data_IF_244430010592
#
_entry.id   IF_244430010592
#
_cell.length_a   1.000
_cell.length_b   1.000
_cell.length_c   1.000
_cell.angle_alpha   90.00
_cell.angle_beta   90.00
_cell.angle_gamma   90.00
#
_symmetry.space_group_name_H-M   'P 1'
#
loop_
_entity.id
_entity.type
_entity.pdbx_description
1 polymer ?
#
# COMPACT_ATOMS: atom_id res chain seq x y z
N UNK A 1 -11.80 -27.31 10.10
CA UNK A 1 -10.52 -26.55 8.49
C UNK A 1 -10.61 -25.18 9.28
N UNK A 2 -9.30 -24.76 8.63
CA UNK A 2 -8.96 -23.45 9.46
C UNK A 2 -9.20 -22.38 8.15
N UNK A 3 -10.33 -21.40 8.75
CA UNK A 3 -10.49 -20.16 7.88
C UNK A 3 -9.06 -19.46 7.45
N UNK A 4 -9.13 -19.50 5.85
CA UNK A 4 -8.49 -18.97 5.22
C UNK A 4 -8.27 -17.01 5.67
N UNK A 5 -7.61 -16.43 5.95
CA UNK A 5 -7.96 -14.92 6.69
C UNK A 5 -6.84 -14.48 5.56
N UNK A 6 -8.37 -13.39 4.95
CA UNK A 6 -7.30 -12.18 3.73
C UNK A 6 -7.13 -11.31 5.08
N UNK A 7 -5.59 -11.28 4.93
CA UNK A 7 -4.94 -9.73 5.40
C UNK A 7 -5.08 -8.89 4.50
N UNK A 8 -5.69 -7.47 5.27
CA UNK A 8 -6.10 -6.49 4.53
C UNK A 8 -5.30 -5.31 4.82
N UNK A 9 -4.44 -4.85 4.32
CA UNK A 9 -4.29 -3.35 4.78
C UNK A 9 -4.51 -1.84 4.43
N UNK A 10 -4.83 -0.76 4.54
CA UNK A 10 -4.80 0.10 4.16
C UNK A 10 -3.58 0.51 3.69
N UNK A 11 -3.35 1.33 2.20
CA UNK A 11 -2.28 2.27 1.65
C UNK A 11 -2.92 3.24 1.28
N UNK A 12 -1.66 4.36 1.30
CA UNK A 12 -1.79 5.64 0.52
C UNK A 12 -1.10 5.74 -0.76
N UNK A 13 -1.94 5.63 -1.70
CA UNK A 13 -1.23 5.83 -3.07
C UNK A 13 -1.34 7.71 -3.48
N UNK A 14 -0.02 8.14 -3.66
CA UNK A 14 0.03 9.27 -3.76
C UNK A 14 0.49 9.40 -5.85
N UNK A 15 -0.10 10.17 -6.44
CA UNK A 15 -0.49 10.65 -8.12
C UNK A 15 0.57 11.90 -8.05
N UNK A 16 1.88 11.18 -8.58
CA UNK A 16 2.72 12.42 -9.38
C UNK A 16 2.79 12.64 -10.04
N UNK A 17 2.58 13.76 -10.45
CA UNK A 17 2.30 14.34 -11.89
C UNK A 17 3.47 15.57 -12.89
N UNK A 18 4.54 15.17 -11.94
CA UNK A 18 5.83 16.33 -12.36
C UNK A 18 7.21 15.58 -12.85
N UNK A 19 6.75 14.54 -13.24
CA UNK A 19 7.94 13.63 -13.88
C UNK A 19 7.56 13.43 -15.20
N UNK A 20 8.32 14.02 -15.90
CA UNK A 20 8.83 14.00 -17.49
C UNK A 20 8.16 13.39 -18.08
N UNK A 21 8.31 11.97 -18.08
CA UNK A 21 7.56 10.87 -18.68
C UNK A 21 5.79 10.33 -18.54
N UNK A 22 5.48 11.24 -17.48
CA UNK A 22 3.99 11.05 -17.47
C UNK A 22 3.67 11.19 -15.87
N UNK A 23 3.08 10.51 -15.86
CA UNK A 23 2.66 10.26 -13.86
C UNK A 23 3.32 9.10 -13.47
N UNK A 24 3.20 8.90 -12.15
CA UNK A 24 3.42 7.88 -11.36
C UNK A 24 3.12 7.66 -9.80
N UNK A 25 2.79 6.42 -9.30
CA UNK A 25 1.84 6.53 -8.08
C UNK A 25 3.34 6.04 -6.93
N UNK A 26 3.56 6.70 -6.03
CA UNK A 26 4.16 6.41 -4.82
C UNK A 26 3.05 5.55 -3.90
N UNK A 27 3.32 5.01 -3.33
CA UNK A 27 2.51 3.56 -2.06
C UNK A 27 3.17 3.82 -1.07
N UNK A 28 2.82 4.01 -0.17
CA UNK A 28 3.36 3.64 1.22
C UNK A 28 1.65 3.79 2.61
N UNK A 29 2.17 2.70 3.32
CA UNK A 29 1.22 2.30 4.40
C UNK A 29 1.53 2.83 5.88
N UNK A 30 1.12 3.66 6.66
CA UNK A 30 1.65 4.23 7.95
C UNK A 30 1.53 2.43 8.87
N UNK A 31 1.12 1.55 8.15
CA UNK A 31 0.67 0.22 9.07
C UNK A 31 2.19 -0.15 8.96
N UNK A 32 3.17 0.02 8.52
CA UNK A 32 4.17 -0.61 8.14
C UNK A 32 5.24 0.32 7.76
N UNK A 33 6.19 0.47 8.93
CA UNK A 33 7.29 1.20 8.95
C UNK A 33 7.99 0.93 7.67
N UNK A 34 8.50 2.40 7.55
CA UNK A 34 9.38 2.34 6.18
C UNK A 34 9.06 1.58 4.88
N UNK A 35 7.72 0.70 4.75
CA UNK A 35 6.85 0.82 3.47
C UNK A 35 6.89 1.96 2.40
N UNK A 36 7.44 1.41 1.19
CA UNK A 36 7.32 2.40 0.02
C UNK A 36 7.55 1.77 -1.18
N UNK A 37 7.18 1.96 -2.71
CA UNK A 37 6.63 1.38 -3.25
C UNK A 37 6.37 2.37 -4.82
N UNK A 38 6.62 1.95 -6.04
CA UNK A 38 5.59 2.41 -6.81
C UNK A 38 5.37 2.09 -7.88
N UNK A 39 4.53 3.07 -8.85
CA UNK A 39 4.35 2.15 -10.03
C UNK A 39 3.44 2.96 -11.21
N UNK A 40 3.73 2.52 -12.51
CA UNK A 40 3.15 3.80 -13.28
C UNK A 40 1.73 3.82 -13.51
N UNK A 41 1.38 2.35 -12.84
CA UNK A 41 -0.65 2.56 -13.16
C UNK A 41 -0.76 2.20 -11.64
N UNK A 42 -1.76 2.66 -11.80
CA UNK A 42 -2.73 2.36 -10.02
C UNK A 42 -2.51 0.15 -9.92
N UNK A 43 -2.61 0.07 -10.97
CA UNK A 43 -2.36 -1.50 -10.75
C UNK A 43 -1.13 -2.00 -10.82
N UNK A 44 -0.35 -1.37 -11.23
CA UNK A 44 0.98 -1.57 -11.14
C UNK A 44 1.35 -1.71 -9.84
N UNK A 45 1.10 -0.35 -9.31
CA UNK A 45 1.56 0.07 -7.85
C UNK A 45 1.11 -0.85 -6.90
N UNK A 46 -0.28 -1.27 -7.24
CA UNK A 46 -0.97 -2.23 -6.22
C UNK A 46 -0.38 -3.36 -6.17
N UNK A 47 0.37 -4.25 -7.48
CA UNK A 47 0.97 -5.17 -7.24
C UNK A 47 2.37 -5.21 -6.37
N UNK A 48 3.04 -4.22 -7.00
CA UNK A 48 4.43 -3.82 -6.12
C UNK A 48 3.80 -3.89 -4.77
N UNK A 49 2.91 -2.60 -4.36
CA UNK A 49 2.83 -2.92 -2.91
C UNK A 49 2.53 -4.38 -2.30
N UNK A 50 1.11 -5.10 -2.91
CA UNK A 50 1.08 -6.32 -2.29
C UNK A 50 2.62 -7.02 -1.96
N UNK A 51 3.79 -7.08 -3.23
CA UNK A 51 5.00 -7.62 -3.08
C UNK A 51 5.89 -6.77 -2.10
N UNK A 52 5.97 -5.80 -1.97
CA UNK A 52 6.59 -5.08 -1.16
C UNK A 52 6.14 -5.54 0.39
N UNK A 53 5.01 -5.73 0.51
CA UNK A 53 4.57 -5.91 1.79
C UNK A 53 4.78 -7.00 2.56
N UNK A 54 4.64 -8.17 1.64
CA UNK A 54 4.53 -9.70 2.09
C UNK A 54 6.66 -9.78 1.99
N UNK A 55 7.17 -9.24 1.33
CA UNK A 55 8.60 -9.37 1.69
C UNK A 55 8.66 -8.77 2.94
N UNK A 56 8.19 -7.89 3.37
CA UNK A 56 9.02 -6.98 4.58
C UNK A 56 8.06 -7.98 5.58
N UNK A 57 7.07 -8.35 5.73
CA UNK A 57 6.43 -9.04 6.17
C UNK A 57 6.68 -10.96 6.83
N UNK A 58 7.83 -10.99 5.66
CA UNK A 58 8.01 -12.49 5.58
C UNK A 58 8.84 -12.93 6.61
N UNK A 59 8.30 -14.05 7.42
CA UNK A 59 9.13 -14.38 8.58
C UNK A 59 8.78 -13.36 10.26
N UNK A 60 7.89 -12.51 10.08
CA UNK A 60 7.37 -11.30 10.78
C UNK A 60 5.93 -11.42 11.49
N UNK A 61 5.76 -11.23 12.60
CA UNK A 61 4.42 -10.91 12.93
C UNK A 61 3.50 -9.97 12.26
N UNK A 62 2.76 -10.27 11.49
CA UNK A 62 1.66 -9.48 10.72
C UNK A 62 1.41 -8.17 11.94
N UNK A 63 1.13 -7.08 11.53
CA UNK A 63 0.61 -6.16 12.41
C UNK A 63 -1.06 -6.32 12.49
N UNK A 64 -1.43 -5.48 12.97
CA UNK A 64 -2.55 -5.44 13.08
C UNK A 64 -3.10 -4.11 12.30
N UNK A 65 -4.32 -4.31 11.37
CA UNK A 65 -4.64 -3.00 10.45
C UNK A 65 -4.61 -1.68 11.15
N UNK A 66 -4.56 -0.94 10.99
CA UNK A 66 -4.74 0.63 11.52
C UNK A 66 -6.08 1.03 10.23
N UNK A 67 -6.70 1.87 11.19
CA UNK A 67 -8.52 2.45 10.94
C UNK A 67 -7.57 3.76 9.99
N UNK A 68 -7.97 3.92 9.47
CA UNK A 68 -7.36 5.22 7.81
C UNK A 68 -8.25 5.71 8.34
N UNK A 69 -9.57 5.77 9.13
CA UNK A 69 -10.33 7.20 9.00
C UNK A 69 -9.53 8.36 9.47
N UNK A 70 -8.52 8.49 10.50
CA UNK A 70 -7.99 9.70 11.18
C UNK A 70 -6.96 10.17 10.07
N UNK A 71 -6.77 9.46 8.89
CA UNK A 71 -5.17 9.98 8.38
C UNK A 71 -5.52 11.01 7.62
N UNK A 72 -5.19 11.83 7.65
CA UNK A 72 -4.80 13.22 6.76
C UNK A 72 -4.26 13.24 5.46
N UNK A 73 -5.15 13.53 4.66
CA UNK A 73 -4.28 13.05 3.29
C UNK A 73 -4.40 13.91 2.77
N UNK A 74 -3.56 14.27 1.31
CA UNK A 74 -3.18 15.72 0.58
C UNK A 74 -4.12 15.13 -0.50
N UNK A 75 -4.28 16.29 -1.41
CA UNK A 75 -5.48 16.09 -2.53
C UNK A 75 -4.95 15.28 -3.57
N UNK A 76 -3.67 14.93 -3.98
CA UNK A 76 -3.37 13.29 -4.24
C UNK A 76 -2.90 12.21 -4.24
N UNK A 77 -3.73 12.22 -2.92
CA UNK A 77 -3.24 10.96 -2.19
C UNK A 77 -5.07 10.39 -2.12
N UNK A 78 -4.62 8.92 -2.02
CA UNK A 78 -6.03 7.95 -1.87
C UNK A 78 -5.92 7.07 -1.05
N UNK A 79 -6.82 6.14 -0.20
CA UNK A 79 -6.96 5.35 0.36
C UNK A 79 -6.87 4.14 -0.42
N UNK A 80 -5.91 3.24 -0.50
CA UNK A 80 -6.91 2.04 -1.05
C UNK A 80 -6.25 0.74 -0.48
N UNK A 81 -6.83 0.01 0.39
CA UNK A 81 -7.06 -1.26 0.74
C UNK A 81 -6.46 -2.69 0.11
N UNK A 82 -5.27 -3.46 0.65
CA UNK A 82 -4.75 -4.63 -0.41
C UNK A 82 -5.17 -5.38 0.53
N UNK A 83 -5.18 -6.42 -0.36
CA UNK A 83 -5.05 -7.98 0.41
C UNK A 83 -4.17 -8.28 -0.25
N UNK A 84 -3.37 -9.57 0.65
CA UNK A 84 -2.16 -9.32 0.88
C UNK A 84 -2.50 -11.30 0.61
N UNK A 85 -3.47 -12.47 0.15
CA UNK A 85 -3.34 -13.30 0.28
C UNK A 85 -3.60 -14.17 -1.12
#
# INVERSE_FOLDING_TARGET
>A
MTQDQILVYPTIFEKNTDDPSGYYYTVTSPNIDGMVTEGTTRAEAALMAVDAIATMLDGEVYPPAQDPSDWQLAANESIVTLPLT
#
